data_IF_075861434071
#
_entry.id   IF_075861434071
#
_cell.length_a   1.000
_cell.length_b   1.000
_cell.length_c   1.000
_cell.angle_alpha   90.00
_cell.angle_beta   90.00
_cell.angle_gamma   90.00
#
_symmetry.space_group_name_H-M   'P 1'
#
loop_
_entity.id
_entity.type
_entity.pdbx_description
1 polymer ?
#
# COMPACT_ATOMS: atom_id res chain seq x y z
N UNK A 1 30.01 -7.71 2.31
CA UNK A 1 30.72 -9.15 2.61
C UNK A 1 32.14 -9.14 2.36
N UNK A 2 32.79 -9.98 3.61
CA UNK A 2 33.92 -10.34 3.45
C UNK A 2 34.88 -10.65 2.03
N UNK A 3 35.69 -10.32 0.93
CA UNK A 3 36.18 -10.26 0.04
C UNK A 3 36.01 -12.12 0.05
N UNK A 4 36.47 -13.05 0.80
CA UNK A 4 36.57 -14.42 0.75
C UNK A 4 35.21 -15.08 0.74
N UNK A 5 34.10 -14.43 0.97
CA UNK A 5 32.49 -15.08 0.75
C UNK A 5 31.54 -14.62 -0.37
N UNK A 6 32.42 -13.56 -0.68
CA UNK A 6 31.94 -13.00 -2.03
C UNK A 6 32.68 -13.62 -3.35
N UNK A 7 33.99 -13.92 -2.93
CA UNK A 7 34.46 -14.88 -4.41
C UNK A 7 33.85 -16.39 -4.24
N UNK A 8 33.96 -16.73 -3.38
CA UNK A 8 33.51 -18.60 -3.19
C UNK A 8 31.86 -18.50 -3.57
N UNK A 9 31.08 -17.50 -3.36
CA UNK A 9 29.78 -17.19 -4.34
C UNK A 9 29.89 -17.26 -5.70
N UNK A 10 30.94 -15.92 -5.77
CA UNK A 10 31.32 -16.14 -7.39
C UNK A 10 31.95 -17.63 -8.35
N UNK A 11 32.61 -18.48 -7.05
CA UNK A 11 32.83 -19.46 -7.61
C UNK A 11 32.13 -20.83 -7.79
N UNK A 12 31.13 -20.81 -6.60
CA UNK A 12 30.26 -21.25 -6.78
C UNK A 12 28.83 -21.14 -8.18
N UNK A 13 28.57 -19.79 -8.64
CA UNK A 13 28.05 -19.67 -9.46
C UNK A 13 28.85 -20.02 -10.55
N UNK A 14 29.99 -20.14 -10.64
CA UNK A 14 31.24 -20.37 -12.29
C UNK A 14 30.65 -21.71 -12.29
N UNK A 15 31.06 -22.99 -11.20
CA UNK A 15 30.66 -24.03 -11.09
C UNK A 15 29.08 -24.73 -11.52
N UNK A 16 28.04 -23.54 -11.30
CA UNK A 16 26.55 -24.16 -11.87
C UNK A 16 26.66 -23.78 -13.06
N UNK A 17 27.33 -22.68 -13.57
CA UNK A 17 27.37 -22.37 -15.30
C UNK A 17 25.78 -21.78 -15.20
N UNK A 18 25.06 -21.12 -14.70
CA UNK A 18 23.86 -21.07 -15.31
C UNK A 18 22.97 -20.03 -16.13
N UNK A 19 22.65 -20.86 -17.37
CA UNK A 19 21.94 -20.53 -18.76
C UNK A 19 20.76 -19.50 -18.44
N UNK A 20 21.02 -18.28 -19.42
CA UNK A 20 19.01 -18.22 -19.52
C UNK A 20 17.98 -19.01 -19.76
N UNK A 21 16.60 -18.14 -19.09
CA UNK A 21 15.74 -19.51 -19.07
C UNK A 21 15.40 -20.24 -20.33
N UNK A 22 15.18 -18.74 -21.13
CA UNK A 22 14.78 -19.24 -22.35
C UNK A 22 15.17 -19.41 -23.60
N UNK A 23 16.58 -20.28 -23.28
CA UNK A 23 17.33 -20.74 -24.59
C UNK A 23 18.33 -19.78 -25.44
N UNK A 24 18.10 -18.31 -24.87
CA UNK A 24 18.73 -17.31 -26.11
C UNK A 24 20.20 -17.09 -26.33
N UNK A 25 20.69 -17.15 -27.29
CA UNK A 25 21.98 -16.72 -27.40
C UNK A 25 22.83 -15.52 -26.92
N UNK A 26 22.45 -15.55 -25.98
CA UNK A 26 22.82 -14.67 -24.91
C UNK A 26 23.77 -15.26 -23.56
N UNK A 27 24.61 -14.02 -23.32
CA UNK A 27 25.32 -14.70 -21.72
C UNK A 27 23.83 -13.77 -20.72
N UNK A 28 24.14 -15.01 -19.77
CA UNK A 28 23.32 -14.37 -18.74
C UNK A 28 23.95 -12.93 -18.01
N UNK A 29 23.18 -11.78 -17.73
CA UNK A 29 23.27 -10.57 -17.18
C UNK A 29 23.57 -10.69 -15.54
N UNK A 30 24.56 -10.35 -15.09
CA UNK A 30 24.61 -10.52 -13.11
C UNK A 30 25.29 -9.24 -12.94
N UNK A 31 24.75 -8.45 -12.31
CA UNK A 31 24.84 -7.46 -11.39
C UNK A 31 26.00 -7.86 -10.49
N UNK A 32 26.74 -7.22 -9.84
CA UNK A 32 27.83 -6.94 -8.97
C UNK A 32 28.18 -5.91 -8.22
N UNK A 33 27.15 -5.48 -6.82
CA UNK A 33 27.23 -4.33 -5.93
C UNK A 33 27.75 -4.95 -4.97
N UNK A 34 28.41 -5.60 -4.56
CA UNK A 34 29.36 -6.04 -3.71
C UNK A 34 30.69 -5.29 -3.06
N UNK A 35 31.69 -5.97 -2.43
CA UNK A 35 33.06 -5.29 -1.86
C UNK A 35 33.93 -4.98 -3.13
N UNK A 36 34.49 -3.30 -3.08
CA UNK A 36 34.81 -3.00 -4.19
C UNK A 36 36.41 -3.89 -4.12
N UNK A 37 36.55 -4.62 -3.32
CA UNK A 37 38.13 -5.10 -2.88
C UNK A 37 38.01 -6.25 -3.74
N UNK A 38 36.91 -6.89 -3.83
CA UNK A 38 36.89 -8.08 -4.66
C UNK A 38 36.41 -8.18 -6.11
N UNK A 39 36.25 -7.02 -6.75
CA UNK A 39 35.88 -6.63 -8.15
C UNK A 39 36.68 -7.21 -8.83
N UNK A 40 38.11 -7.65 -9.26
CA UNK A 40 38.67 -7.65 -9.84
C UNK A 40 38.99 -9.42 -9.96
N UNK A 41 39.03 -10.06 -8.78
CA UNK A 41 38.81 -11.51 -8.47
C UNK A 41 37.10 -12.04 -9.13
N UNK A 42 36.49 -11.04 -9.14
CA UNK A 42 34.81 -11.48 -9.42
C UNK A 42 34.90 -10.91 -11.02
N UNK A 43 35.31 -10.08 -11.55
CA UNK A 43 35.87 -10.54 -13.24
C UNK A 43 36.28 -11.36 -13.70
N UNK A 44 37.46 -11.73 -13.17
CA UNK A 44 38.32 -13.06 -13.54
C UNK A 44 37.29 -14.54 -13.26
N UNK A 45 36.55 -14.29 -12.56
CA UNK A 45 35.78 -15.82 -12.33
C UNK A 45 34.47 -15.94 -13.50
N UNK A 46 33.81 -14.52 -13.47
CA UNK A 46 32.75 -14.58 -14.14
C UNK A 46 32.45 -14.04 -15.27
N UNK A 47 33.76 -13.02 -15.76
CA UNK A 47 33.50 -12.33 -16.90
C UNK A 47 33.22 -12.73 -18.12
N UNK A 48 34.03 -14.02 -18.20
CA UNK A 48 33.74 -15.06 -19.73
C UNK A 48 32.77 -15.45 -19.60
N UNK A 49 32.05 -15.75 -18.68
CA UNK A 49 30.69 -17.29 -18.41
C UNK A 49 29.68 -16.25 -18.98
N UNK A 50 29.51 -14.93 -17.69
CA UNK A 50 28.26 -14.26 -18.13
C UNK A 50 28.18 -12.68 -18.26
N UNK A 51 27.04 -11.81 -18.58
CA UNK A 51 27.29 -10.86 -19.13
C UNK A 51 27.11 -9.91 -18.12
N UNK A 52 28.61 -9.33 -17.39
CA UNK A 52 28.59 -9.09 -15.99
C UNK A 52 29.10 -7.76 -15.64
N UNK A 53 28.03 -6.61 -15.19
CA UNK A 53 28.40 -5.35 -14.50
C UNK A 53 28.20 -5.24 -13.51
N UNK A 54 29.56 -4.41 -12.83
CA UNK A 54 30.00 -4.03 -11.68
C UNK A 54 29.19 -2.39 -11.54
N UNK A 55 28.80 -2.40 -10.38
CA UNK A 55 27.76 -1.49 -9.60
C UNK A 55 28.87 -1.18 -8.08
N UNK A 56 28.41 0.05 -7.42
CA UNK A 56 28.71 0.68 -6.62
C UNK A 56 28.05 -0.58 -5.46
N UNK A 57 28.20 -0.43 -4.40
CA UNK A 57 28.14 -1.50 -3.50
C UNK A 57 27.03 -0.57 -2.88
N UNK A 58 25.98 -1.79 -2.81
CA UNK A 58 24.55 -1.43 -2.43
C UNK A 58 24.85 -1.00 -0.73
N UNK A 59 25.68 -1.54 0.19
CA UNK A 59 25.40 -1.10 1.55
C UNK A 59 27.00 -0.93 1.50
N UNK A 60 28.16 0.31 1.41
CA UNK A 60 28.91 0.25 1.92
C UNK A 60 30.14 1.19 2.70
N UNK A 61 29.09 0.84 3.88
CA UNK A 61 29.23 1.23 5.54
C UNK A 61 27.54 0.46 5.87
N UNK A 62 28.09 -0.03 7.26
CA UNK A 62 27.07 -0.35 7.87
C UNK A 62 25.62 0.02 8.52
N UNK A 63 25.77 1.38 8.20
CA UNK A 63 24.89 2.87 8.50
C UNK A 63 24.17 2.97 7.21
N UNK A 64 24.93 2.57 5.89
CA UNK A 64 24.27 3.32 4.68
C UNK A 64 23.75 2.08 4.01
N UNK A 65 23.02 2.38 3.30
CA UNK A 65 22.50 1.90 2.12
C UNK A 65 22.78 2.71 0.41
N UNK A 66 23.13 2.32 -0.52
CA UNK A 66 23.48 3.17 -1.96
C UNK A 66 22.56 1.60 -2.90
N UNK A 67 21.16 1.98 -3.30
CA UNK A 67 20.14 1.02 -3.89
C UNK A 67 20.49 1.41 -5.14
N UNK A 68 20.30 2.75 -5.52
CA UNK A 68 19.92 3.75 -6.79
C UNK A 68 20.84 2.83 -7.76
N UNK A 69 22.28 3.09 -7.77
CA UNK A 69 23.35 2.32 -8.84
C UNK A 69 22.49 1.01 -9.13
N UNK A 70 22.43 -0.02 -8.24
CA UNK A 70 21.82 -1.41 -8.97
C UNK A 70 20.23 -1.61 -9.09
N UNK A 71 19.44 -0.66 -9.00
CA UNK A 71 18.21 -0.49 -9.15
C UNK A 71 17.89 0.00 -10.87
N UNK A 72 18.81 1.12 -11.03
CA UNK A 72 19.02 1.41 -11.94
C UNK A 72 19.80 0.28 -13.20
N UNK A 73 20.66 0.04 -12.89
CA UNK A 73 21.03 -1.52 -13.54
C UNK A 73 19.85 -2.56 -13.64
N UNK A 74 19.47 -3.06 -12.80
CA UNK A 74 18.00 -3.78 -12.88
C UNK A 74 16.95 -3.24 -14.11
N UNK A 75 16.81 -2.14 -13.48
CA UNK A 75 15.75 -1.48 -14.65
C UNK A 75 16.34 -1.60 -15.85
N UNK A 76 17.48 -0.91 -16.36
CA UNK A 76 17.65 -1.18 -17.57
C UNK A 76 17.82 -2.85 -18.51
N UNK A 77 18.11 -3.68 -17.21
CA UNK A 77 17.73 -4.75 -17.90
C UNK A 77 16.93 -5.47 -17.97
N UNK A 78 15.91 -5.06 -16.94
CA UNK A 78 14.29 -5.13 -16.75
C UNK A 78 13.99 -4.71 -18.34
N UNK A 79 14.65 -3.61 -19.18
CA UNK A 79 13.75 -2.70 -20.23
C UNK A 79 13.84 -3.69 -21.54
N UNK A 80 15.45 -4.00 -21.49
CA UNK A 80 15.87 -4.37 -22.45
C UNK A 80 15.59 -5.98 -22.49
N UNK A 81 15.71 -7.00 -21.68
CA UNK A 81 15.37 -8.37 -21.89
C UNK A 81 14.13 -8.84 -21.76
N UNK A 82 12.98 -8.02 -21.40
CA UNK A 82 11.82 -7.82 -20.50
C UNK A 82 10.23 -7.15 -21.54
N UNK A 83 10.67 -6.08 -21.44
CA UNK A 83 9.91 -5.21 -21.76
C UNK A 83 10.19 -5.23 -23.62
N UNK A 84 11.15 -4.92 -23.95
CA UNK A 84 11.47 -4.35 -24.89
C UNK A 84 11.49 -5.96 -25.88
N UNK A 85 11.13 -7.37 -25.42
CA UNK A 85 10.75 -8.64 -25.95
C UNK A 85 9.33 -8.58 -26.47
N UNK A 86 8.20 -7.40 -25.63
CA UNK A 86 6.79 -8.27 -26.31
C UNK A 86 6.79 -7.11 -27.70
N UNK A 87 6.02 -7.65 -28.30
CA UNK A 87 5.58 -7.63 -29.50
C UNK A 87 4.95 -6.01 -29.66
N UNK A 88 5.25 -4.84 -30.93
CA UNK A 88 5.64 -3.80 -30.83
C UNK A 88 5.85 -2.66 -29.86
N UNK A 89 6.51 -3.43 -28.34
CA UNK A 89 7.74 -2.45 -27.63
C UNK A 89 8.46 -1.53 -28.37
N UNK A 90 9.46 -2.49 -28.90
CA UNK A 90 10.44 -1.17 -29.43
C UNK A 90 10.00 0.18 -30.59
N UNK A 91 8.30 0.04 -31.26
CA UNK A 91 8.14 0.63 -32.00
C UNK A 91 7.55 1.55 -31.06
N UNK A 92 7.06 1.35 -30.02
CA UNK A 92 6.33 2.08 -29.31
C UNK A 92 7.45 3.45 -28.65
N UNK A 93 8.10 2.42 -28.02
CA UNK A 93 9.60 3.15 -27.61
C UNK A 93 10.43 3.95 -28.59
N UNK A 94 9.97 3.99 -30.03
CA UNK A 94 11.01 5.00 -30.73
C UNK A 94 10.11 6.66 -31.05
N UNK A 95 8.66 6.44 -30.31
CA UNK A 95 7.64 7.56 -30.67
C UNK A 95 8.22 8.80 -29.40
N UNK A 96 9.14 8.29 -28.92
CA UNK A 96 9.09 9.27 -27.47
C UNK A 96 10.80 9.53 -27.31
N UNK A 97 10.99 10.62 -27.14
CA UNK A 97 12.50 10.59 -27.13
C UNK A 97 12.80 10.89 -25.01
N UNK A 98 11.25 10.78 -24.21
CA UNK A 98 11.57 10.54 -23.00
C UNK A 98 11.99 9.39 -22.22
N UNK A 99 12.59 8.57 -21.65
CA UNK A 99 12.30 7.36 -21.09
C UNK A 99 11.46 6.53 -20.56
N UNK A 100 10.98 5.56 -20.73
CA UNK A 100 9.95 4.66 -20.39
C UNK A 100 9.98 4.51 -19.41
N UNK A 101 8.89 5.34 -18.24
CA UNK A 101 8.98 4.63 -16.77
C UNK A 101 7.88 3.45 -16.82
N UNK A 102 8.23 2.22 -15.57
CA UNK A 102 7.67 1.66 -15.45
C UNK A 102 6.35 2.12 -14.48
N UNK A 103 4.98 1.56 -14.51
CA UNK A 103 4.01 2.52 -13.87
C UNK A 103 4.01 2.35 -11.85
N UNK A 104 5.06 1.50 -11.73
CA UNK A 104 5.44 1.39 -9.99
C UNK A 104 6.62 2.43 -9.87
N UNK A 105 6.99 2.83 -10.62
CA UNK A 105 8.22 3.72 -10.51
C UNK A 105 7.75 5.41 -10.68
N UNK A 106 6.95 5.42 -11.77
CA UNK A 106 5.95 6.47 -11.74
C UNK A 106 4.91 7.24 -10.37
N UNK A 107 4.16 6.54 -9.97
CA UNK A 107 3.47 6.54 -9.29
C UNK A 107 4.43 6.60 -7.79
N UNK A 108 5.16 5.94 -7.74
CA UNK A 108 6.15 5.48 -6.31
C UNK A 108 6.85 7.15 -6.02
N UNK A 109 7.63 7.97 -7.59
CA UNK A 109 7.98 9.23 -7.22
C UNK A 109 6.71 10.76 -7.38
N UNK A 110 5.36 10.31 -7.77
CA UNK A 110 4.30 11.33 -7.14
C UNK A 110 3.93 11.24 -5.62
N UNK A 111 3.89 9.87 -5.05
CA UNK A 111 3.87 9.72 -3.72
C UNK A 111 4.76 10.25 -2.78
N UNK A 112 5.88 10.25 -3.49
CA UNK A 112 7.39 11.00 -2.57
C UNK A 112 7.44 11.90 -2.92
N UNK A 113 6.92 12.23 -3.88
CA UNK A 113 6.82 14.18 -4.07
C UNK A 113 5.79 14.83 -3.13
N UNK A 114 4.55 14.16 -2.77
CA UNK A 114 3.78 14.42 -1.58
C UNK A 114 3.93 14.38 -0.51
N UNK A 115 4.95 13.13 -0.04
CA UNK A 115 4.98 12.92 1.14
C UNK A 115 5.98 14.83 1.34
N UNK A 116 7.54 14.87 0.57
CA UNK A 116 8.08 15.58 0.56
C UNK A 116 7.52 17.14 0.68
N UNK A 117 6.80 17.52 -0.58
CA UNK A 117 5.99 18.80 -0.11
C UNK A 117 5.32 19.13 0.92
N UNK A 118 4.40 17.93 1.39
CA UNK A 118 3.07 18.66 2.55
C UNK A 118 3.92 18.22 3.85
N UNK A 119 4.96 17.56 3.94
CA UNK A 119 5.59 16.86 5.03
C UNK A 119 4.79 15.86 5.95
N UNK A 120 4.39 15.26 5.29
CA UNK A 120 3.24 14.34 5.94
C UNK A 120 3.90 13.12 5.72
N UNK A 121 3.28 12.11 6.38
CA UNK A 121 3.73 10.33 6.53
C UNK A 121 2.39 9.84 5.32
N UNK A 122 2.83 8.95 4.45
CA UNK A 122 2.09 8.44 3.13
C UNK A 122 1.97 7.21 3.18
N UNK A 123 0.95 6.47 2.64
CA UNK A 123 1.13 5.25 2.22
C UNK A 123 -0.23 5.48 1.29
N UNK A 124 0.44 5.39 -0.01
CA UNK A 124 -0.37 4.51 -1.28
C UNK A 124 -0.13 3.58 -1.94
N UNK A 125 -1.51 2.87 -2.50
CA UNK A 125 -1.38 1.43 -2.76
C UNK A 125 -2.07 1.66 -4.49
N UNK A 126 -1.92 0.85 -5.16
CA UNK A 126 -2.14 0.77 -6.33
C UNK A 126 -2.35 -1.13 -7.15
N UNK A 127 -3.88 -1.11 -6.62
CA UNK A 127 -4.19 -2.81 -6.85
C UNK A 127 -4.81 -2.69 -8.46
N UNK A 128 -4.02 -3.64 -8.85
CA UNK A 128 -4.19 -3.62 -10.31
C UNK A 128 -4.85 -5.37 -10.45
N UNK A 129 -4.47 -5.69 -12.32
CA UNK A 129 -5.25 -7.27 -12.58
C UNK A 129 -4.33 -8.03 -12.15
N UNK A 130 -3.23 -7.56 -11.81
CA UNK A 130 -2.01 -8.66 -11.85
C UNK A 130 -1.12 -9.11 -10.55
N UNK A 131 -1.04 -7.37 -10.21
CA UNK A 131 -0.42 -6.99 -9.08
C UNK A 131 -0.72 -6.12 -8.37
N UNK A 132 -0.54 -5.58 -7.03
CA UNK A 132 -0.83 -4.73 -5.88
C UNK A 132 0.51 -3.87 -5.36
N UNK A 133 0.65 -2.83 -5.90
CA UNK A 133 1.77 -2.33 -5.33
C UNK A 133 1.58 -1.21 -3.95
N UNK A 134 2.70 -1.09 -3.59
CA UNK A 134 2.71 -0.35 -1.68
C UNK A 134 3.44 0.44 -1.86
N UNK A 135 3.22 1.56 -1.62
CA UNK A 135 4.18 2.97 -1.87
C UNK A 135 4.18 3.06 -0.19
N UNK A 136 5.35 3.95 0.44
CA UNK A 136 5.03 4.35 1.57
C UNK A 136 6.15 5.27 2.11
N UNK A 137 6.02 6.38 2.83
CA UNK A 137 6.95 7.48 3.04
C UNK A 137 6.60 7.56 4.54
N UNK A 138 7.78 7.01 5.33
CA UNK A 138 8.30 6.98 7.13
C UNK A 138 9.20 7.76 7.29
N UNK A 139 9.48 8.43 8.13
CA UNK A 139 10.56 9.42 8.66
C UNK A 139 11.44 9.45 7.54
N UNK A 140 10.57 9.86 6.53
CA UNK A 140 11.18 10.71 5.03
C UNK A 140 11.80 9.90 4.25
N UNK A 141 11.88 8.17 4.68
CA UNK A 141 12.27 7.32 4.05
C UNK A 141 11.29 6.56 2.99
N UNK A 142 11.12 6.95 1.53
CA UNK A 142 10.48 6.07 0.55
C UNK A 142 10.78 4.48 0.70
N UNK A 143 9.87 3.77 0.61
CA UNK A 143 9.34 2.82 0.13
C UNK A 143 8.97 1.77 -0.36
N UNK A 144 9.01 0.30 -1.50
CA UNK A 144 8.38 0.59 -2.59
C UNK A 144 8.03 -1.30 -2.18
N UNK A 145 6.80 -1.52 -2.21
CA UNK A 145 6.83 -2.94 -2.51
C UNK A 145 5.89 -3.71 -3.97
N UNK A 146 6.08 -4.79 -4.66
CA UNK A 146 5.31 -4.81 -5.42
C UNK A 146 4.84 -6.58 -5.14
N UNK A 147 3.88 -6.58 -5.15
CA UNK A 147 3.42 -7.80 -4.98
C UNK A 147 3.19 -8.40 -5.97
N UNK A 148 3.57 -9.22 -6.85
CA UNK A 148 3.09 -9.94 -8.26
C UNK A 148 2.26 -10.84 -8.52
N UNK A 149 1.70 -11.22 -7.13
CA UNK A 149 1.06 -12.22 -7.61
C UNK A 149 -0.83 -11.86 -6.97
N UNK A 150 -0.83 -11.08 -6.60
CA UNK A 150 -2.05 -10.47 -5.52
C UNK A 150 -3.04 -8.73 -6.13
N UNK A 151 -3.40 -9.59 -7.60
CA UNK A 151 -4.38 -8.84 -8.05
C UNK A 151 -5.66 -8.93 -8.47
N UNK A 152 -6.56 -8.22 -9.06
CA UNK A 152 -8.11 -8.46 -9.00
C UNK A 152 -8.87 -9.11 -9.73
N UNK A 153 -7.78 -9.51 -11.42
CA UNK A 153 -8.14 -10.65 -12.16
C UNK A 153 -7.46 -11.61 -12.52
N UNK A 154 -6.27 -11.30 -13.14
CA UNK A 154 -5.04 -12.32 -14.06
C UNK A 154 -4.57 -13.55 -12.43
N UNK A 155 -4.40 -12.89 -11.42
CA UNK A 155 -3.77 -13.21 -9.72
C UNK A 155 -4.76 -13.20 -9.05
N UNK A 156 -6.42 -13.27 -9.21
CA UNK A 156 -7.33 -13.23 -8.05
C UNK A 156 -6.83 -14.70 -7.39
N UNK A 157 -7.04 -15.66 -8.09
CA UNK A 157 -6.78 -17.21 -7.36
C UNK A 157 -5.66 -17.42 -6.71
N UNK A 158 -4.69 -16.96 -6.90
CA UNK A 158 -3.46 -16.53 -5.72
C UNK A 158 -4.06 -15.45 -4.62
N UNK A 159 -4.48 -14.98 -4.72
CA UNK A 159 -5.00 -14.28 -3.43
C UNK A 159 -5.80 -15.32 -2.85
N UNK A 160 -6.67 -15.68 -3.54
CA UNK A 160 -7.81 -17.05 -2.85
C UNK A 160 -6.84 -18.01 -1.75
N UNK A 161 -5.82 -18.26 -2.60
CA UNK A 161 -4.64 -19.46 -2.24
C UNK A 161 -3.79 -18.75 -0.89
N UNK A 162 -3.65 -17.97 -1.28
CA UNK A 162 -3.01 -16.79 -0.29
C UNK A 162 -3.40 -16.41 1.11
N UNK A 163 -4.97 -16.10 0.93
CA UNK A 163 -5.81 -15.55 1.86
C UNK A 163 -6.07 -16.74 2.79
N UNK A 164 -6.36 -17.39 1.98
CA UNK A 164 -7.50 -18.60 2.55
C UNK A 164 -9.08 -18.70 2.76
N UNK A 165 -9.86 -19.22 2.05
CA UNK A 165 -11.14 -18.93 1.64
C UNK A 165 -12.15 -18.38 2.72
N UNK A 166 -11.84 -18.80 4.09
CA UNK A 166 -12.72 -17.96 5.52
C UNK A 166 -11.90 -16.73 5.33
N UNK A 167 -10.99 -16.37 5.05
CA UNK A 167 -10.69 -14.84 5.40
C UNK A 167 -11.42 -13.99 4.18
N UNK A 168 -11.80 -14.70 2.66
CA UNK A 168 -12.74 -14.00 2.23
C UNK A 168 -13.85 -13.91 2.45
N UNK A 169 -14.56 -15.65 3.07
CA UNK A 169 -16.04 -15.19 3.54
C UNK A 169 -16.11 -14.50 4.46
N UNK A 170 -15.34 -13.89 5.34
CA UNK A 170 -15.68 -13.25 6.78
C UNK A 170 -15.88 -12.01 6.44
N UNK A 171 -15.99 -11.09 4.94
CA UNK A 171 -16.30 -10.41 4.27
C UNK A 171 -17.55 -10.38 3.15
N UNK A 172 -17.80 -11.43 3.19
CA UNK A 172 -19.32 -11.53 2.56
C UNK A 172 -20.16 -11.48 3.30
N UNK A 173 -21.07 -10.10 3.04
CA UNK A 173 -22.18 -10.57 3.75
C UNK A 173 -24.02 -10.88 3.26
N UNK A 174 -23.39 -12.26 2.83
CA UNK A 174 -24.63 -13.17 2.44
C UNK A 174 -24.32 -14.21 2.74
N UNK A 175 -24.94 -15.57 2.90
CA UNK A 175 -24.86 -16.82 3.14
C UNK A 175 -24.15 -17.32 1.78
N UNK A 176 -23.09 -17.86 1.57
CA UNK A 176 -23.27 -18.39 0.24
C UNK A 176 -21.95 -20.00 0.55
N UNK A 177 -22.54 -20.59 -0.44
CA UNK A 177 -21.79 -22.51 -0.37
C UNK A 177 -19.87 -21.98 -0.83
N UNK A 178 -19.29 -23.04 -0.02
CA UNK A 178 -18.05 -22.58 -0.11
C UNK A 178 -17.24 -22.69 -1.80
N UNK A 179 -18.11 -24.13 -2.19
CA UNK A 179 -17.52 -24.20 -3.78
C UNK A 179 -18.13 -22.95 -4.13
N UNK A 180 -19.56 -22.85 -4.27
CA UNK A 180 -19.96 -21.30 -5.29
C UNK A 180 -19.11 -19.97 -4.78
N UNK A 181 -18.87 -19.82 -3.86
CA UNK A 181 -17.97 -18.76 -3.62
C UNK A 181 -16.48 -19.02 -4.59
N UNK A 182 -15.63 -20.30 -4.52
CA UNK A 182 -14.90 -20.44 -5.17
C UNK A 182 -14.73 -20.13 -6.80
N UNK A 183 -16.10 -20.94 -6.97
CA UNK A 183 -15.99 -21.24 -8.58
C UNK A 183 -16.26 -19.57 -9.16
N UNK A 184 -17.12 -18.25 -8.15
CA UNK A 184 -16.95 -17.53 -8.87
C UNK A 184 -16.20 -16.57 -8.35
N UNK A 185 -15.07 -16.59 -7.67
CA UNK A 185 -13.45 -16.16 -7.98
C UNK A 185 -13.11 -16.39 -9.21
N UNK A 186 -12.85 -17.82 -9.28
CA UNK A 186 -12.16 -18.78 -10.63
C UNK A 186 -12.69 -18.21 -11.81
N UNK A 187 -14.05 -17.61 -11.73
CA UNK A 187 -14.48 -17.24 -12.92
C UNK A 187 -14.13 -16.04 -13.55
N UNK A 188 -13.89 -15.30 -12.54
CA UNK A 188 -13.15 -13.69 -12.87
C UNK A 188 -11.32 -14.31 -13.48
N UNK A 189 -10.98 -14.74 -13.08
CA UNK A 189 -9.39 -15.53 -13.94
C UNK A 189 -9.47 -15.85 -14.66
N UNK A 190 -10.61 -16.67 -15.21
CA UNK A 190 -10.87 -16.86 -16.94
C UNK A 190 -11.44 -15.68 -17.58
N UNK A 191 -12.07 -14.97 -16.98
CA UNK A 191 -12.83 -13.74 -17.57
C UNK A 191 -12.34 -12.54 -17.07
N UNK A 192 -11.28 -12.57 -17.20
CA UNK A 192 -10.40 -11.51 -16.31
C UNK A 192 -10.83 -10.18 -16.38
N UNK A 193 -11.30 -9.17 -17.81
CA UNK A 193 -12.05 -8.37 -17.68
C UNK A 193 -13.20 -7.61 -17.74
N UNK A 194 -14.03 -9.15 -16.73
CA UNK A 194 -15.36 -8.32 -16.36
C UNK A 194 -15.32 -7.83 -15.01
N UNK A 195 -17.03 -7.08 -14.83
CA UNK A 195 -17.03 -6.09 -13.82
C UNK A 195 -18.04 -6.55 -13.34
N UNK A 196 -18.60 -6.42 -11.89
CA UNK A 196 -19.68 -6.90 -11.37
C UNK A 196 -20.70 -6.44 -11.92
N UNK A 197 -21.97 -7.63 -11.97
CA UNK A 197 -23.03 -6.92 -12.97
C UNK A 197 -24.23 -7.37 -12.30
N UNK A 198 -23.85 -7.62 -10.65
CA UNK A 198 -24.94 -7.99 -9.42
C UNK A 198 -24.35 -7.36 -8.01
N UNK A 199 -25.26 -7.02 -7.02
CA UNK A 199 -24.74 -6.69 -6.00
C UNK A 199 -23.74 -7.41 -4.85
N UNK A 200 -24.16 -8.74 -5.45
CA UNK A 200 -23.43 -9.98 -4.76
C UNK A 200 -22.64 -10.24 -5.42
N UNK A 201 -21.89 -10.01 -6.80
CA UNK A 201 -20.81 -9.90 -7.48
C UNK A 201 -19.99 -8.61 -6.86
N UNK A 202 -20.48 -7.64 -6.62
CA UNK A 202 -19.66 -6.68 -6.13
C UNK A 202 -19.36 -6.62 -4.45
N UNK A 203 -20.22 -7.43 -4.06
CA UNK A 203 -19.85 -7.69 -2.14
C UNK A 203 -18.14 -8.70 -2.44
N UNK A 204 -18.25 -9.61 -3.68
CA UNK A 204 -17.10 -10.97 -3.42
C UNK A 204 -15.65 -10.07 -4.04
N UNK A 205 -15.87 -9.26 -5.14
CA UNK A 205 -15.07 -8.93 -5.39
C UNK A 205 -14.54 -7.71 -4.36
N UNK A 206 -15.46 -6.60 -3.57
CA UNK A 206 -14.75 -5.71 -2.63
C UNK A 206 -14.27 -7.22 -1.66
N UNK A 207 -14.80 -8.21 -1.31
CA UNK A 207 -14.08 -8.93 -0.25
C UNK A 207 -13.08 -9.83 -0.65
N UNK A 208 -13.04 -9.79 -1.70
CA UNK A 208 -11.26 -10.49 -2.12
C UNK A 208 -10.42 -9.19 -2.31
N UNK A 209 -10.71 -8.31 -3.00
CA UNK A 209 -10.05 -6.76 -2.84
C UNK A 209 -9.54 -6.22 -0.88
N UNK A 210 -10.28 -6.84 -0.28
CA UNK A 210 -9.78 -6.56 1.28
C UNK A 210 -8.62 -7.07 1.28
N UNK A 211 -8.47 -8.35 0.70
CA UNK A 211 -7.68 -9.77 1.04
C UNK A 211 -6.20 -9.63 0.32
N UNK A 212 -6.44 -9.35 -1.10
CA UNK A 212 -5.77 -9.06 -1.89
C UNK A 212 -4.48 -7.42 -1.13
N UNK A 213 -5.21 -6.51 -0.42
CA UNK A 213 -4.58 -5.18 0.11
C UNK A 213 -4.28 -5.60 1.28
N UNK A 214 -4.60 -6.14 2.23
CA UNK A 214 -4.27 -7.01 3.55
C UNK A 214 -2.83 -7.28 3.35
N UNK A 215 -3.01 -8.44 2.59
CA UNK A 215 -1.57 -9.35 2.09
C UNK A 215 -0.94 -8.95 1.77
N UNK A 216 -0.79 -7.81 0.88
CA UNK A 216 -0.02 -6.52 0.34
C UNK A 216 0.68 -5.48 1.06
N UNK A 217 -0.31 -5.52 1.66
CA UNK A 217 -0.16 -4.45 2.84
C UNK A 217 0.80 -5.31 4.41
N UNK A 218 0.73 -6.33 4.33
CA UNK A 218 1.72 -7.50 5.20
C UNK A 218 2.93 -7.32 4.68
N UNK A 219 3.41 -7.91 3.34
CA UNK A 219 4.81 -8.20 2.74
C UNK A 219 4.86 -7.03 2.61
N UNK A 220 4.55 -5.94 2.39
CA UNK A 220 5.20 -4.30 2.77
C UNK A 220 6.14 -4.05 3.86
N UNK A 221 4.90 -3.78 5.21
CA UNK A 221 5.55 -4.21 6.48
C UNK A 221 6.72 -5.18 6.63
N UNK A 222 6.35 -6.22 6.47
CA UNK A 222 7.80 -7.14 6.21
C UNK A 222 9.09 -6.25 5.60
N UNK A 223 8.81 -5.98 4.27
CA UNK A 223 9.96 -5.68 3.42
C UNK A 223 10.61 -4.15 3.89
N UNK A 224 9.86 -2.87 4.57
CA UNK A 224 9.57 -1.97 4.49
C UNK A 224 10.37 -1.90 6.75
N UNK A 225 11.74 -2.25 6.64
CA UNK A 225 12.52 -2.45 7.99
C UNK A 225 13.90 -1.71 8.24
N UNK A 226 13.43 -0.91 8.75
CA UNK A 226 15.14 -0.63 9.27
C UNK A 226 16.30 -1.60 9.41
N UNK A 227 17.55 -0.64 8.83
CA UNK A 227 18.72 -1.85 8.61
C UNK A 227 19.39 -2.20 9.34
N UNK A 228 19.68 -3.57 9.60
CA UNK A 228 19.84 -4.58 10.14
C UNK A 228 21.63 -4.56 10.87
N UNK A 229 21.60 -4.72 11.98
CA UNK A 229 23.52 -4.65 12.38
C UNK A 229 23.37 -2.70 12.57
N UNK A 230 22.80 -2.07 12.54
CA UNK A 230 23.07 -0.57 12.95
C UNK A 230 23.49 -0.87 14.63
N UNK A 231 24.19 -0.53 15.41
CA UNK A 231 24.23 -0.26 16.83
C UNK A 231 23.30 0.57 17.00
N UNK A 232 22.51 0.50 17.70
CA UNK A 232 21.39 1.73 18.03
C UNK A 232 21.88 1.88 19.58
N UNK A 233 21.91 2.73 20.24
CA UNK A 233 22.20 2.52 21.83
C UNK A 233 21.05 2.21 22.56
N UNK A 234 21.11 1.02 22.91
CA UNK A 234 20.02 0.10 23.74
C UNK A 234 19.83 0.73 25.08
N UNK A 235 18.74 0.81 25.12
CA UNK A 235 18.15 0.84 26.37
C UNK A 235 17.93 -0.63 27.39
N UNK A 236 17.48 -0.31 28.62
CA UNK A 236 17.30 -1.51 29.65
C UNK A 236 16.53 -2.76 28.94
N UNK A 237 15.24 -1.57 28.73
CA UNK A 237 13.88 -2.27 28.28
C UNK A 237 14.07 -2.80 26.89
N UNK A 238 15.45 -2.58 26.10
CA UNK A 238 15.42 -3.21 24.51
C UNK A 238 15.79 -4.59 24.98
N UNK A 239 16.54 -5.19 26.27
CA UNK A 239 17.34 -5.91 26.41
C UNK A 239 16.29 -7.52 26.08
N UNK A 240 15.14 -7.03 26.68
CA UNK A 240 14.63 -8.40 26.22
C UNK A 240 13.51 -8.52 25.21
N UNK A 241 13.39 -7.46 24.16
CA UNK A 241 13.29 -7.57 22.72
C UNK A 241 14.21 -8.95 21.96
N UNK A 242 13.81 -9.92 22.26
CA UNK A 242 15.17 -10.41 21.23
C UNK A 242 14.35 -10.81 19.11
N UNK A 243 13.83 -9.77 18.82
CA UNK A 243 13.79 -9.76 16.96
C UNK A 243 14.72 -9.83 16.60
N UNK A 244 15.09 -10.76 15.70
CA UNK A 244 15.84 -11.00 15.06
C UNK A 244 15.66 -10.29 13.47
N UNK A 245 14.76 -9.35 13.65
CA UNK A 245 14.19 -8.80 12.13
C UNK A 245 14.32 -6.87 12.76
N UNK A 246 14.64 -6.15 11.92
CA UNK A 246 14.86 -4.82 12.09
C UNK A 246 13.54 -4.82 12.40
N UNK A 247 12.81 -3.79 13.15
CA UNK A 247 11.50 -2.93 13.46
C UNK A 247 11.34 -2.37 11.90
N UNK A 248 9.84 -2.94 11.56
CA UNK A 248 9.20 -2.39 10.72
C UNK A 248 9.61 -0.35 10.84
N UNK A 249 9.58 -0.03 9.18
CA UNK A 249 9.34 1.71 9.22
C UNK A 249 8.07 1.87 9.44
N UNK A 250 6.97 1.12 9.39
CA UNK A 250 5.82 1.79 8.80
C UNK A 250 4.98 1.59 10.12
N UNK A 251 4.41 2.19 10.74
CA UNK A 251 3.56 2.84 11.94
C UNK A 251 2.44 3.85 11.60
N UNK A 252 1.21 3.23 11.71
CA UNK A 252 0.32 3.33 11.60
C UNK A 252 -0.14 4.40 12.26
N UNK A 253 0.17 4.82 13.59
CA UNK A 253 -0.25 6.06 14.21
C UNK A 253 0.16 6.86 13.68
N UNK A 254 1.58 7.38 13.03
CA UNK A 254 2.09 8.08 12.49
C UNK A 254 1.84 8.58 11.00
N UNK A 255 0.69 7.38 10.63
CA UNK A 255 -0.07 7.97 9.21
C UNK A 255 -1.24 9.11 9.15
N UNK A 256 -0.27 10.22 8.33
CA UNK A 256 -1.03 10.90 7.97
C UNK A 256 -2.14 10.91 6.84
N UNK A 257 -1.83 9.74 5.55
CA UNK A 257 -1.93 9.70 4.54
C UNK A 257 -2.47 8.83 3.69
N UNK A 258 -3.49 8.40 3.58
CA UNK A 258 -3.85 6.79 2.65
C UNK A 258 -4.26 7.36 1.44
N UNK A 259 -3.87 6.96 0.47
CA UNK A 259 -4.27 6.98 -1.58
C UNK A 259 -3.92 5.89 -1.49
N UNK A 260 -5.68 5.18 -2.05
CA UNK A 260 -5.83 4.15 -3.20
C UNK A 260 -6.25 5.08 -4.51
N UNK A 261 -5.53 3.62 -5.07
CA UNK A 261 -5.50 3.44 -6.83
C UNK A 261 -5.68 2.22 -7.22
N UNK A 262 -6.19 2.13 -8.83
CA UNK A 262 -6.55 1.20 -9.18
C UNK A 262 -7.89 0.76 -9.58
N UNK A 263 -8.39 -0.30 -10.73
CA UNK A 263 -9.49 -0.48 -10.89
C UNK A 263 -10.87 -0.48 -9.57
N UNK A 264 -10.15 -1.59 -8.91
CA UNK A 264 -11.46 -1.55 -7.44
C UNK A 264 -11.82 -0.90 -6.45
N UNK A 265 -10.59 0.44 -6.35
CA UNK A 265 -10.86 1.46 -5.69
C UNK A 265 -11.11 2.64 -6.24
N UNK A 266 -10.43 3.09 -7.68
CA UNK A 266 -10.79 4.27 -8.08
C UNK A 266 -12.16 4.22 -8.81
N UNK A 267 -12.80 3.32 -9.12
CA UNK A 267 -14.13 2.73 -10.22
C UNK A 267 -14.92 2.14 -8.96
N UNK A 268 -15.19 2.11 -7.63
CA UNK A 268 -16.13 1.50 -7.10
C UNK A 268 -17.50 2.47 -7.19
N UNK A 269 -18.47 2.03 -7.11
CA UNK A 269 -19.68 2.54 -7.26
C UNK A 269 -19.84 3.88 -6.94
N UNK A 270 -19.34 3.58 -5.50
CA UNK A 270 -19.33 4.77 -4.01
C UNK A 270 -18.31 4.76 -3.96
N UNK A 271 -18.17 5.96 -3.31
CA UNK A 271 -16.98 6.16 -2.21
C UNK A 271 -16.71 5.73 -1.33
N UNK A 272 -17.92 5.70 -0.22
CA UNK A 272 -18.10 4.97 1.05
C UNK A 272 -17.09 3.23 0.91
N UNK A 273 -17.48 3.20 -0.17
CA UNK A 273 -17.12 1.45 -0.41
C UNK A 273 -15.36 1.61 -0.77
N UNK A 274 -14.87 2.54 -1.27
CA UNK A 274 -13.73 3.00 -1.21
C UNK A 274 -13.14 3.12 -0.19
N UNK A 275 -13.50 3.85 0.59
CA UNK A 275 -13.18 4.20 2.63
C UNK A 275 -13.16 2.62 2.91
N UNK A 276 -14.14 1.81 3.30
CA UNK A 276 -14.07 1.35 3.65
C UNK A 276 -13.15 -0.11 3.37
N UNK A 277 -12.62 -0.33 1.90
CA UNK A 277 -11.55 -1.08 1.31
C UNK A 277 -10.78 -0.58 2.16
N UNK A 278 -10.02 0.36 2.42
CA UNK A 278 -8.46 1.31 2.50
C UNK A 278 -9.07 0.92 4.26
N UNK A 279 -9.83 0.94 5.09
CA UNK A 279 -9.79 0.95 6.16
C UNK A 279 -9.68 -0.58 6.66
N UNK A 280 -10.48 -1.17 6.07
CA UNK A 280 -10.47 -3.13 6.60
C UNK A 280 -9.40 -3.38 6.49
N UNK A 281 -8.51 -2.62 5.55
CA UNK A 281 -7.49 -3.81 4.79
C UNK A 281 -6.07 -3.03 5.63
N UNK A 282 -5.66 -1.94 5.28
CA UNK A 282 -4.95 -1.49 6.39
C UNK A 282 -4.89 -1.07 7.64
N UNK A 283 -6.06 -1.02 8.17
CA UNK A 283 -6.75 -0.70 9.81
C UNK A 283 -5.09 0.66 9.96
N UNK A 284 -5.78 1.38 9.64
CA UNK A 284 -5.21 3.10 10.28
C UNK A 284 -5.45 2.75 11.60
N UNK A 285 -4.74 3.59 12.39
CA UNK A 285 -4.52 4.21 13.64
C UNK A 285 -4.29 5.50 13.84
N UNK A 286 -5.28 5.80 15.18
CA UNK A 286 -4.94 7.26 15.02
C UNK A 286 -6.33 8.39 14.46
N UNK A 287 -5.66 9.51 13.58
CA UNK A 287 -6.27 10.35 12.54
C UNK A 287 -5.48 9.73 11.32
N UNK A 288 -6.41 9.65 10.42
CA UNK A 288 -5.67 9.31 8.97
C UNK A 288 -6.27 10.05 7.78
N UNK A 289 -6.21 10.65 7.36
CA UNK A 289 -6.74 11.30 5.47
C UNK A 289 -6.60 10.12 4.87
N UNK A 290 -8.17 9.92 3.89
CA UNK A 290 -8.76 8.72 3.49
C UNK A 290 -8.69 9.95 1.81
N UNK A 291 -8.21 8.70 0.40
CA UNK A 291 -8.08 9.54 -0.47
C UNK A 291 -8.24 8.69 -1.90
N UNK A 292 -8.65 9.17 -2.85
CA UNK A 292 -8.54 7.90 -3.86
C UNK A 292 -7.72 8.35 -5.26
N UNK A 293 -6.90 8.13 -6.19
CA UNK A 293 -6.93 8.54 -7.55
C UNK A 293 -8.17 8.01 -8.64
N UNK A 294 -9.02 9.21 -8.48
CA UNK A 294 -10.29 8.78 -8.82
C UNK A 294 -10.28 8.45 -10.94
N UNK A 295 -9.46 9.14 -11.26
CA UNK A 295 -9.14 8.67 -12.87
C UNK A 295 -7.74 8.16 -13.57
N UNK A 296 -7.05 7.64 -12.31
CA UNK A 296 -6.00 6.43 -12.55
C UNK A 296 -4.92 7.11 -13.07
N UNK A 297 -4.63 8.57 -12.90
CA UNK A 297 -3.94 9.27 -13.31
C UNK A 297 -2.15 9.66 -12.64
N UNK A 298 -2.03 8.81 -11.82
CA UNK A 298 -1.08 8.91 -10.86
C UNK A 298 0.06 8.24 -11.68
N UNK A 299 0.74 7.64 -12.33
CA UNK A 299 1.59 7.19 -13.50
C UNK A 299 1.84 8.01 -14.23
N UNK A 300 0.84 8.83 -15.29
CA UNK A 300 1.00 9.85 -15.80
C UNK A 300 1.53 11.52 -15.68
N UNK A 301 0.69 11.11 -14.07
CA UNK A 301 1.85 12.70 -13.82
C UNK A 301 2.97 11.99 -12.97
N UNK A 302 3.41 11.48 -12.32
CA UNK A 302 4.43 11.00 -12.07
C UNK A 302 5.65 10.93 -12.93
N UNK A 303 5.57 10.76 -14.42
CA UNK A 303 6.14 10.45 -15.86
C UNK A 303 6.34 12.24 -15.85
N UNK A 304 5.71 13.23 -15.64
CA UNK A 304 5.60 14.13 -16.32
C UNK A 304 6.30 15.16 -14.75
N UNK A 305 6.40 14.58 -13.63
CA UNK A 305 6.61 14.86 -12.70
C UNK A 305 8.61 14.41 -12.71
N UNK A 306 9.31 13.35 -13.07
CA UNK A 306 10.25 13.26 -13.44
C UNK A 306 10.78 13.36 -14.90
N UNK A 307 10.40 14.36 -15.56
CA UNK A 307 11.40 15.10 -16.87
C UNK A 307 12.67 15.17 -16.63
N UNK A 308 13.23 14.96 -16.99
CA UNK A 308 15.15 15.11 -16.96
C UNK A 308 15.34 16.53 -17.26
N UNK A 309 14.96 17.67 -18.20
CA UNK A 309 15.07 18.91 -18.89
C UNK A 309 15.10 19.87 -17.19
N UNK A 310 15.86 20.27 -16.89
CA UNK A 310 16.76 20.79 -15.67
C UNK A 310 15.49 22.03 -15.52
N UNK A 311 15.68 22.80 -16.85
CA UNK A 311 14.99 24.16 -16.75
C UNK A 311 13.51 23.88 -16.57
N UNK A 312 13.32 22.68 -16.94
CA UNK A 312 11.53 22.31 -16.81
C UNK A 312 11.22 21.91 -15.84
N UNK A 313 12.06 20.85 -14.99
CA UNK A 313 12.15 19.94 -13.95
C UNK A 313 11.10 20.24 -12.76
N UNK A 314 11.31 21.21 -12.31
CA UNK A 314 10.43 22.34 -10.91
C UNK A 314 9.44 22.62 -11.87
N UNK A 315 8.92 23.32 -12.77
CA UNK A 315 7.45 23.87 -13.20
C UNK A 315 6.98 22.41 -13.44
N UNK A 316 7.40 21.62 -13.72
CA UNK A 316 6.74 19.96 -14.63
C UNK A 316 6.10 19.36 -13.02
N UNK A 317 6.90 19.27 -11.90
CA UNK A 317 6.80 19.08 -10.28
C UNK A 317 5.76 19.49 -10.05
N UNK A 318 6.12 20.76 -10.15
CA UNK A 318 4.94 22.00 -9.58
C UNK A 318 3.03 21.51 -10.02
N UNK A 319 3.59 21.15 -11.67
CA UNK A 319 2.09 21.17 -12.40
C UNK A 319 1.40 20.00 -12.03
N UNK A 320 2.38 18.62 -12.23
CA UNK A 320 2.08 17.39 -11.79
C UNK A 320 1.49 17.25 -10.53
N UNK A 321 1.77 18.16 -9.64
CA UNK A 321 1.14 18.27 -8.12
C UNK A 321 -0.23 18.88 -8.56
N UNK A 322 -0.28 19.88 -8.83
CA UNK A 322 -1.43 20.62 -8.66
C UNK A 322 -2.74 20.22 -9.55
N UNK A 323 -2.27 19.80 -10.60
CA UNK A 323 -2.84 18.70 -11.49
C UNK A 323 -3.59 17.44 -10.79
N UNK A 324 -2.99 17.02 -9.97
CA UNK A 324 -3.07 15.59 -8.80
C UNK A 324 -4.68 15.99 -7.91
N UNK A 325 -4.22 17.18 -7.29
CA UNK A 325 -4.68 17.50 -5.75
C UNK A 325 -5.86 18.18 -6.86
N UNK A 326 -5.72 19.03 -7.50
CA UNK A 326 -7.17 19.17 -7.64
C UNK A 326 -8.46 18.49 -9.13
N UNK A 327 -7.67 17.60 -9.45
CA UNK A 327 -8.35 17.24 -10.93
C UNK A 327 -8.57 15.82 -10.72
N UNK A 328 -7.63 15.21 -9.80
CA UNK A 328 -7.81 13.48 -9.88
C UNK A 328 -7.55 13.11 -8.32
N UNK A 329 -7.41 13.55 -7.61
CA UNK A 329 -7.62 13.18 -5.83
C UNK A 329 -8.47 13.11 -5.26
N UNK A 330 -9.25 12.29 -5.34
CA UNK A 330 -10.55 12.57 -4.27
C UNK A 330 -10.33 12.30 -2.66
N UNK A 331 -10.97 13.50 -2.02
CA UNK A 331 -10.51 13.05 -0.21
C UNK A 331 -11.75 12.52 -0.16
N UNK A 332 -11.86 11.49 0.47
CA UNK A 332 -12.76 10.43 1.26
C UNK A 332 -13.32 11.08 2.40
N UNK A 333 -12.20 12.05 3.06
CA UNK A 333 -12.41 12.20 4.47
C UNK A 333 -11.54 11.43 5.27
N UNK A 334 -11.92 11.95 6.98
CA UNK A 334 -10.63 11.52 7.58
C UNK A 334 -11.07 10.01 8.76
N UNK A 335 -10.58 9.49 8.32
CA UNK A 335 -10.86 8.27 9.58
C UNK A 335 -9.95 8.29 11.05
N UNK A 336 -10.97 8.34 12.09
CA UNK A 336 -10.46 8.49 13.35
C UNK A 336 -10.83 7.07 14.23
N UNK A 337 -9.56 6.73 14.08
CA UNK A 337 -9.45 5.10 15.33
C UNK A 337 -8.16 4.84 16.25
N UNK A 338 -8.83 5.18 17.46
CA UNK A 338 -8.79 4.94 18.45
C UNK A 338 -8.09 3.54 19.03
N UNK A 339 -6.46 3.27 19.24
CA UNK A 339 -6.10 1.83 19.47
C UNK A 339 -6.17 1.35 21.26
N UNK A 340 -6.40 0.24 21.32
CA UNK A 340 -6.54 -0.25 22.74
C UNK A 340 -7.51 -1.37 23.38
N UNK A 341 -7.89 -1.56 24.65
CA UNK A 341 -8.72 -2.70 24.86
C UNK A 341 -9.57 -2.36 25.86
N UNK A 342 -10.86 -2.56 25.07
CA UNK A 342 -12.08 -2.10 26.43
C UNK A 342 -13.10 -3.06 26.15
N UNK A 343 -14.19 -3.24 26.61
CA UNK A 343 -14.57 -4.13 26.76
C UNK A 343 -15.99 -4.06 25.88
N UNK A 344 -16.40 -5.02 25.56
CA UNK A 344 -17.62 -4.67 24.16
C UNK A 344 -18.54 -3.32 24.68
N UNK A 345 -18.64 -2.45 24.23
CA UNK A 345 -19.90 -1.77 24.32
C UNK A 345 -19.74 -0.77 25.06
N UNK A 346 -18.36 -0.60 25.79
CA UNK A 346 -17.89 0.47 26.40
C UNK A 346 -17.07 1.47 25.87
N UNK A 347 -17.11 2.57 26.42
CA UNK A 347 -16.55 4.04 25.84
C UNK A 347 -15.30 3.79 25.08
N UNK A 348 -14.68 4.18 23.79
CA UNK A 348 -13.85 4.34 23.48
C UNK A 348 -13.12 5.42 23.12
N UNK A 349 -14.08 6.60 22.88
CA UNK A 349 -13.52 8.09 22.58
C UNK A 349 -15.27 8.95 22.57
N UNK A 350 -14.26 9.92 23.05
CA UNK A 350 -15.47 11.31 23.37
C UNK A 350 -14.96 12.10 22.00
N UNK A 351 -15.34 12.79 21.21
CA UNK A 351 -15.10 13.43 19.99
C UNK A 351 -16.37 14.50 20.37
N UNK A 352 -15.47 15.88 19.81
CA UNK A 352 -16.05 17.29 19.85
C UNK A 352 -15.87 17.76 18.67
N UNK A 353 -16.47 18.47 17.55
CA UNK A 353 -15.92 18.94 16.43
C UNK A 353 -16.85 20.23 16.46
N UNK A 354 -16.08 21.14 16.20
CA UNK A 354 -16.31 22.59 15.70
C UNK A 354 -15.99 22.76 14.11
N UNK A 355 -17.30 23.56 13.79
CA UNK A 355 -17.62 23.33 12.48
C UNK A 355 -17.22 25.18 11.87
N UNK A 356 -16.48 25.29 10.47
CA UNK A 356 -16.43 26.86 10.06
C UNK A 356 -18.20 27.58 10.64
N UNK A 357 -19.01 27.38 10.64
CA UNK A 357 -19.82 28.15 11.01
C UNK A 357 -20.67 28.33 12.89
N UNK A 358 -19.62 27.57 13.56
CA UNK A 358 -19.49 27.85 15.04
C UNK A 358 -20.17 26.45 15.50
N UNK A 359 -21.25 25.79 14.74
CA UNK A 359 -21.78 24.47 15.13
C UNK A 359 -20.45 23.58 15.98
N UNK A 360 -21.59 23.33 16.99
CA UNK A 360 -20.56 22.11 17.82
C UNK A 360 -21.57 20.87 17.67
N UNK A 361 -20.67 19.62 17.65
CA UNK A 361 -21.17 18.31 17.88
C UNK A 361 -20.35 17.08 18.58
N UNK A 362 -21.09 16.89 19.12
CA UNK A 362 -20.55 15.91 20.51
C UNK A 362 -20.55 14.48 19.88
N UNK A 363 -19.75 13.75 19.82
CA UNK A 363 -20.26 12.03 19.77
C UNK A 363 -19.87 10.94 20.77
N UNK A 364 -20.13 9.93 21.63
CA UNK A 364 -19.26 9.16 21.98
C UNK A 364 -19.34 7.95 21.40
N UNK A 365 -17.95 7.92 21.09
CA UNK A 365 -17.75 6.08 20.18
C UNK A 365 -17.90 5.23 20.93
N UNK A 366 -18.60 3.95 20.71
CA UNK A 366 -18.49 3.00 21.65
C UNK A 366 -17.39 1.48 20.81
N UNK A 367 -17.05 0.93 21.76
CA UNK A 367 -16.08 -0.32 21.01
C UNK A 367 -17.41 -1.00 20.10
N UNK A 368 -16.63 -1.50 18.99
CA UNK A 368 -16.72 -2.08 17.76
C UNK A 368 -18.66 -1.35 17.67
N UNK A 369 -18.22 0.09 17.70
CA UNK A 369 -19.08 0.99 16.36
C UNK A 369 -17.99 1.79 15.34
N UNK A 370 -19.09 1.64 14.20
CA UNK A 370 -18.77 2.41 13.20
C UNK A 370 -19.41 3.11 13.07
N UNK A 371 -18.86 4.76 12.82
CA UNK A 371 -19.94 6.07 12.90
C UNK A 371 -19.36 6.68 11.97
N UNK A 372 -20.53 7.60 11.12
CA UNK A 372 -20.54 8.63 10.04
C UNK A 372 -20.94 10.27 10.11
N UNK A 373 -20.10 11.07 10.05
CA UNK A 373 -20.56 12.37 10.02
C UNK A 373 -20.03 12.87 8.47
N UNK A 374 -21.30 12.93 7.62
CA UNK A 374 -21.04 13.76 6.53
C UNK A 374 -20.87 15.09 6.84
N UNK A 375 -19.88 15.35 6.04
CA UNK A 375 -19.22 16.48 6.07
C UNK A 375 -18.29 16.76 4.93
N UNK A 376 -18.25 18.15 4.20
CA UNK A 376 -17.52 18.32 3.10
C UNK A 376 -16.07 18.36 3.26
N UNK A 377 -14.95 18.28 2.40
CA UNK A 377 -13.67 18.74 2.32
C UNK A 377 -13.48 20.59 2.51
N UNK A 378 -13.83 20.05 4.06
CA UNK A 378 -13.44 21.43 4.72
C UNK A 378 -12.80 20.99 5.96
N UNK A 379 -12.08 22.26 6.35
CA UNK A 379 -11.05 22.04 8.05
C UNK A 379 -12.27 22.13 9.50
N UNK A 380 -11.71 21.02 9.84
CA UNK A 380 -13.10 20.85 10.94
C UNK A 380 -12.42 20.55 12.71
N UNK A 381 -12.02 21.68 13.35
CA UNK A 381 -11.55 21.88 15.09
C UNK A 381 -11.98 20.69 15.23
N UNK A 382 -11.19 19.91 16.10
CA UNK A 382 -11.50 18.21 16.42
C UNK A 382 -11.21 18.44 18.09
N UNK A 383 -12.15 17.69 19.20
CA UNK A 383 -11.55 17.40 20.39
C UNK A 383 -11.08 15.93 20.57
N UNK A 384 -10.72 15.27 20.86
CA UNK A 384 -10.92 14.48 20.67
C UNK A 384 -10.04 13.56 22.07
N UNK A 385 -10.88 12.91 23.19
CA UNK A 385 -10.57 12.35 24.47
C UNK A 385 -11.27 11.06 24.58
N UNK A 386 -9.75 10.38 24.56
CA UNK A 386 -9.88 8.58 24.59
C UNK A 386 -10.10 8.26 26.07
N UNK A 387 -10.91 6.63 26.28
CA UNK A 387 -10.47 6.26 27.15
C UNK A 387 -9.44 6.15 27.65
N UNK A 388 -9.16 5.94 28.96
CA UNK A 388 -7.86 5.51 29.73
C UNK A 388 -6.75 4.68 29.11
N UNK A 389 -7.95 3.57 28.73
CA UNK A 389 -6.98 2.65 28.28
C UNK A 389 -6.96 2.73 26.44
N UNK A 390 -7.12 3.47 25.86
CA UNK A 390 -7.08 3.76 24.60
C UNK A 390 -6.57 5.25 23.95
N UNK A 391 -5.82 5.03 22.95
CA UNK A 391 -4.49 6.18 22.51
C UNK A 391 -5.09 6.62 20.95
N UNK A 392 -5.03 7.48 20.38
CA UNK A 392 -5.22 8.10 19.42
C UNK A 392 -4.54 8.86 18.98
N UNK A 393 -3.06 8.37 19.48
CA UNK A 393 -1.75 9.33 18.82
C UNK A 393 -1.43 9.94 19.90
N UNK A 394 -1.64 10.50 20.76
CA UNK A 394 -0.93 11.15 22.04
C UNK A 394 -0.63 10.60 23.70
N UNK A 395 -1.07 9.30 23.24
CA UNK A 395 -0.61 8.82 24.45
C UNK A 395 -2.02 7.80 24.89
N UNK A 396 -1.87 6.93 26.10
CA UNK A 396 -3.05 6.67 26.18
C UNK A 396 -4.03 7.32 27.29
N UNK A 397 -5.20 7.91 27.10
CA UNK A 397 -5.97 8.22 27.50
C UNK A 397 -5.60 9.84 27.72
N UNK A 398 -4.75 10.60 27.02
CA UNK A 398 -4.19 11.68 26.54
C UNK A 398 -5.14 12.49 25.66
N UNK A 399 -6.00 13.48 25.83
CA UNK A 399 -6.39 14.05 24.68
C UNK A 399 -5.96 14.77 23.62
N UNK A 400 -5.92 15.09 22.60
CA UNK A 400 -5.71 15.45 21.47
C UNK A 400 -6.67 17.04 20.75
N UNK A 401 -5.78 17.91 20.52
CA UNK A 401 -6.71 18.85 19.69
C UNK A 401 -5.95 19.05 18.45
N UNK A 402 -6.81 18.85 16.98
CA UNK A 402 -6.36 18.80 15.91
C UNK A 402 -7.14 19.37 15.24
N UNK A 403 -6.83 19.63 14.08
CA UNK A 403 -7.77 20.14 12.56
C UNK A 403 -7.97 18.65 12.12
N UNK A 404 -9.03 18.24 11.70
CA UNK A 404 -9.27 17.07 10.78
C UNK A 404 -10.09 17.70 9.33
N UNK A 405 -10.11 17.05 8.25
CA UNK A 405 -11.32 17.36 6.67
C UNK A 405 -12.23 16.48 7.13
N UNK A 406 -12.99 16.81 6.29
CA UNK A 406 -14.01 16.09 5.74
C UNK A 406 -13.80 15.21 4.75
N UNK A 407 -14.81 15.39 3.82
CA UNK A 407 -14.54 14.65 2.14
C UNK A 407 -15.98 14.24 1.77
N UNK A 408 -15.63 13.49 0.66
CA UNK A 408 -16.87 13.27 -0.07
C UNK A 408 -17.80 11.70 0.95
N UNK A 409 -17.22 11.19 1.54
CA UNK A 409 -17.73 10.51 2.51
C UNK A 409 -17.64 10.87 3.69
N UNK A 410 -16.76 11.53 4.33
CA UNK A 410 -17.01 12.59 5.67
C UNK A 410 -16.05 12.28 6.28
N UNK A 411 -16.62 12.47 7.62
CA UNK A 411 -15.48 11.71 9.12
C UNK A 411 -16.18 10.42 9.63
N UNK A 412 -15.56 9.23 9.64
CA UNK A 412 -15.25 7.90 9.81
C UNK A 412 -14.79 7.59 11.49
N UNK A 413 -15.56 7.51 12.47
CA UNK A 413 -15.37 6.90 13.80
C UNK A 413 -15.24 5.78 13.79
N UNK A 414 -14.07 5.23 13.99
CA UNK A 414 -13.68 3.59 13.94
C UNK A 414 -13.55 3.10 14.74
N UNK A 415 -14.78 2.60 16.17
CA UNK A 415 -14.33 1.99 17.28
C UNK A 415 -14.08 0.66 17.30
N UNK A 416 -14.01 -0.10 16.32
CA UNK A 416 -13.30 -1.82 16.19
C UNK A 416 -12.13 -1.70 16.58
N UNK A 417 -11.52 -2.73 16.57
CA UNK A 417 -10.29 -3.13 17.16
C UNK A 417 -8.91 -3.37 16.35
N UNK A 418 -7.96 -3.37 16.62
CA UNK A 418 -6.90 -3.17 15.82
C UNK A 418 -6.07 -4.49 16.17
N UNK A 419 -5.93 -5.71 15.37
CA UNK A 419 -6.86 -5.94 13.89
C UNK A 419 -8.01 -5.53 13.96
N UNK A 420 -8.94 -5.97 13.26
CA UNK A 420 -10.27 -5.94 13.37
C UNK A 420 -10.59 -6.96 13.35
N UNK A 421 -11.64 -7.49 14.39
CA UNK A 421 -11.75 -8.62 14.92
C UNK A 421 -13.95 -8.70 14.01
N UNK A 422 -14.07 -10.07 13.50
CA UNK A 422 -14.51 -10.33 12.80
C UNK A 422 -15.45 -11.65 13.58
N UNK A 423 -16.86 -11.58 13.90
CA UNK A 423 -17.50 -12.63 14.24
C UNK A 423 -17.48 -14.20 13.70
N UNK A 424 -17.14 -15.02 14.31
CA UNK A 424 -17.03 -16.06 13.43
C UNK A 424 -17.96 -16.85 13.10
N UNK A 425 -19.05 -16.99 13.68
CA UNK A 425 -20.45 -17.40 14.06
C UNK A 425 -21.35 -16.43 12.85
N UNK A 426 -22.21 -17.20 12.26
CA UNK A 426 -22.86 -16.60 10.97
C UNK A 426 -23.61 -15.82 11.04
N UNK A 427 -24.62 -15.57 11.58
CA UNK A 427 -25.55 -14.86 12.49
C UNK A 427 -24.89 -13.47 12.38
N UNK A 428 -23.80 -13.45 13.88
CA UNK A 428 -23.03 -12.32 14.62
C UNK A 428 -22.44 -11.70 13.33
N UNK A 429 -21.76 -12.87 12.52
CA UNK A 429 -20.89 -11.73 11.47
C UNK A 429 -21.73 -11.47 10.00
N UNK A 430 -22.75 -11.48 9.89
CA UNK A 430 -23.51 -11.00 9.33
C UNK A 430 -24.10 -9.88 9.80
N UNK A 431 -24.40 -9.61 10.80
CA UNK A 431 -25.19 -8.58 11.53
C UNK A 431 -24.41 -7.61 11.98
N UNK A 432 -22.76 -7.79 12.01
CA UNK A 432 -21.77 -7.13 12.07
C UNK A 432 -21.57 -6.16 11.09
N UNK A 433 -21.37 -6.83 9.62
CA UNK A 433 -21.12 -6.42 8.58
C UNK A 433 -22.27 -5.66 8.31
N UNK A 434 -23.52 -5.79 8.33
CA UNK A 434 -24.91 -5.15 8.10
C UNK A 434 -24.43 -4.29 8.86
N UNK A 435 -24.33 -3.65 10.37
CA UNK A 435 -24.41 -2.95 10.61
C UNK A 435 -23.49 -1.62 10.66
N UNK A 436 -21.89 -2.41 10.45
CA UNK A 436 -20.67 -1.61 9.79
C UNK A 436 -20.96 -0.76 8.79
N UNK A 437 -21.82 -1.16 7.68
CA UNK A 437 -22.60 -1.13 6.22
C UNK A 437 -23.31 0.06 5.86
N UNK A 438 -24.12 0.09 7.30
CA UNK A 438 -25.17 1.20 7.05
C UNK A 438 -24.79 2.36 8.13
N UNK A 439 -24.02 2.08 8.86
CA UNK A 439 -23.24 3.08 9.67
C UNK A 439 -22.63 4.09 8.59
N UNK A 440 -21.73 3.49 7.08
CA UNK A 440 -21.28 4.43 6.42
C UNK A 440 -21.99 4.39 5.29
N UNK A 441 -23.11 3.88 5.33
CA UNK A 441 -23.97 3.92 3.78
C UNK A 441 -23.68 3.40 2.58
N UNK A 442 -22.78 2.30 2.98
CA UNK A 442 -21.96 1.68 2.07
C UNK A 442 -22.75 1.63 0.58
N UNK A 443 -24.01 0.67 1.28
CA UNK A 443 -25.06 0.26 -0.17
C UNK A 443 -26.30 0.91 0.58
N UNK A 444 -26.74 1.89 0.66
CA UNK A 444 -28.34 2.51 0.24
C UNK A 444 -29.06 1.67 -0.50
N UNK A 445 -30.23 1.48 -0.65
CA UNK A 445 -31.40 0.89 -0.68
C UNK A 445 -31.39 -1.11 -0.71
N UNK A 446 -30.93 -1.13 0.13
CA UNK A 446 -31.17 -2.91 -0.23
C UNK A 446 -32.21 -3.09 0.29
N UNK A 447 -33.63 -2.61 1.14
CA UNK A 447 -34.72 -2.28 1.62
C UNK A 447 -35.71 -1.48 0.75
N UNK A 448 -35.29 -1.49 -0.41
CA UNK A 448 -36.51 -0.87 -1.29
C UNK A 448 -37.48 -1.51 -2.15
N UNK A 449 -36.90 -3.08 -2.65
CA UNK A 449 -37.70 -3.94 -3.21
C UNK A 449 -38.27 -4.96 -2.49
N UNK A 450 -39.47 -5.14 -1.77
CA UNK A 450 -39.93 -6.00 -1.68
C UNK A 450 -41.18 -5.49 -2.34
#
# INVERSE_FOLDING_TARGET
GTVSHVVELAEILHAANPKPRLGQNYKLPVIYAGNNKAQDQIRDTLGEMVDLDITENIRPVLERENLEPSRDKIHDLFMEHVMQQAPGYKKLMSWTDAPIMPTPGAVGSLIEMIAEKEKITVVGVDIGGATTDIFSVFQGKFNRTVSANLGMSYSICNVLAESGLENVLRWVPFDIDRKELTNRIGNKMIRPTTVPQSLEELFIEQAIAREALRLSFKQHKEFATSLKGVQKERTISDAFDQSSSGESLVNMMELDLLVGSGGVLSHAPRREQSARMLIDSFMPEGITQLAVDSIFMMPQLGVLANIEKEELAADARAAALEVFHKDCLIHLGTCIAPIGNVKKGALVLTAEFTFPDGKKVHHELKKDELFRFEVPYEPISAVFKPDKKMDIGSGKGEPIETTVYGGVVGLILDGRSRPITIPTASEDRLAALKSWSEAVNEYPNQNTNQ
#
